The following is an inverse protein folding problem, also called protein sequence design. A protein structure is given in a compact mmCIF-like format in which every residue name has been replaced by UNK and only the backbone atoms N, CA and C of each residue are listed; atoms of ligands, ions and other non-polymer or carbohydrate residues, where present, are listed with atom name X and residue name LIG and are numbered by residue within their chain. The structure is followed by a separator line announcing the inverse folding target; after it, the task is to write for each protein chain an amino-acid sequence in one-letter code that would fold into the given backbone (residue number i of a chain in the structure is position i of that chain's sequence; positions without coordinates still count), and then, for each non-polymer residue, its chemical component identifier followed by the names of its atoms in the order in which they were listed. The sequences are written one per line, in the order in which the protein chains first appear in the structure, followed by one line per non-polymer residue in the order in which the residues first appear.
data_IF_487886917227
#
_entry.id   IF_487886917227
#
_cell.length_a   1.000
_cell.length_b   1.000
_cell.length_c   1.000
_cell.angle_alpha   90.00
_cell.angle_beta   90.00
_cell.angle_gamma   90.00
#
_symmetry.space_group_name_H-M   'P 1'
#
loop_
_entity.id
_entity.type
_entity.pdbx_description
1 polymer ?
#
# COMPACT_ATOMS: atom_id res chain seq x y z
N UNK A 1 33.99 -20.19 28.39
CA UNK A 1 33.43 -19.44 27.32
C UNK A 1 33.87 -17.88 28.14
N UNK A 2 34.83 -17.04 27.20
CA UNK A 2 35.47 -15.83 27.40
C UNK A 2 34.46 -14.70 28.07
N UNK A 3 34.88 -14.23 28.65
CA UNK A 3 33.84 -12.88 29.20
C UNK A 3 33.75 -11.70 27.94
N UNK A 4 35.05 -11.77 27.35
CA UNK A 4 35.19 -10.72 25.59
C UNK A 4 34.21 -11.54 25.23
N UNK A 5 34.12 -12.34 24.40
CA UNK A 5 33.26 -13.10 23.53
C UNK A 5 31.92 -13.09 23.96
N UNK A 6 31.44 -13.13 24.84
CA UNK A 6 30.08 -12.68 25.79
C UNK A 6 29.99 -11.68 25.06
N UNK A 7 30.14 -10.61 25.65
CA UNK A 7 29.90 -9.20 25.54
C UNK A 7 30.43 -8.69 23.83
N UNK A 8 31.18 -9.16 22.97
CA UNK A 8 31.13 -9.30 21.85
C UNK A 8 29.63 -9.54 20.55
N UNK A 9 29.35 -10.72 21.11
CA UNK A 9 28.01 -11.44 20.55
C UNK A 9 27.03 -10.81 20.78
N UNK A 10 26.85 -10.39 22.46
CA UNK A 10 25.42 -9.57 22.83
C UNK A 10 25.67 -7.85 21.80
N UNK A 11 26.72 -7.39 21.51
CA UNK A 11 26.94 -6.42 21.19
C UNK A 11 26.59 -5.89 19.44
N UNK A 12 26.89 -7.20 19.10
CA UNK A 12 26.68 -7.97 17.49
C UNK A 12 24.78 -7.82 17.46
N UNK A 13 24.07 -8.65 18.89
CA UNK A 13 23.03 -9.47 18.05
C UNK A 13 21.81 -7.89 18.62
N UNK A 14 22.27 -6.98 19.16
CA UNK A 14 21.92 -5.30 19.22
C UNK A 14 21.93 -4.76 17.87
N UNK A 15 23.28 -4.71 17.67
CA UNK A 15 22.80 -4.36 15.78
C UNK A 15 22.65 -5.38 14.58
N UNK A 16 22.27 -6.22 15.21
CA UNK A 16 20.96 -6.65 14.06
C UNK A 16 19.41 -6.91 14.09
N UNK A 17 19.07 -6.05 15.24
CA UNK A 17 17.37 -5.91 15.72
C UNK A 17 17.21 -4.30 15.14
N UNK A 18 18.81 -3.57 15.00
CA UNK A 18 18.29 -2.01 14.19
C UNK A 18 17.80 -2.28 12.63
N UNK A 19 17.66 -3.38 12.16
CA UNK A 19 17.44 -3.64 10.45
C UNK A 19 16.13 -3.89 10.38
N UNK A 20 15.51 -3.95 11.39
CA UNK A 20 13.51 -3.63 10.99
C UNK A 20 13.14 -2.29 11.53
N UNK A 21 14.13 -1.43 12.44
CA UNK A 21 13.90 -0.21 13.53
C UNK A 21 13.69 1.13 11.57
N UNK A 22 12.85 0.39 10.69
CA UNK A 22 12.70 1.42 9.52
C UNK A 22 11.68 2.66 10.19
N UNK A 23 11.83 3.82 10.10
CA UNK A 23 11.11 4.85 10.48
C UNK A 23 9.51 4.08 9.94
N UNK A 24 8.51 4.90 10.84
CA UNK A 24 7.14 5.10 10.87
C UNK A 24 6.87 5.49 9.11
N UNK A 25 6.70 4.86 8.12
CA UNK A 25 6.22 4.93 7.19
C UNK A 25 4.39 5.86 7.28
N UNK A 26 4.54 6.89 8.39
CA UNK A 26 3.97 8.22 8.38
C UNK A 26 3.51 8.70 6.92
N UNK A 27 2.07 8.41 6.28
CA UNK A 27 1.77 9.23 5.14
C UNK A 27 1.12 10.31 5.41
N UNK A 28 2.71 10.66 5.89
CA UNK A 28 2.84 12.41 6.03
C UNK A 28 3.09 13.46 5.06
N UNK A 29 2.91 12.86 3.87
CA UNK A 29 3.55 13.64 2.85
C UNK A 29 2.48 14.47 2.46
N UNK A 30 2.27 16.35 1.91
CA UNK A 30 1.17 16.76 1.49
C UNK A 30 0.91 15.88 0.39
N UNK A 31 -0.65 15.53 0.53
CA UNK A 31 -1.56 14.69 -0.59
C UNK A 31 -1.54 15.76 -2.10
N UNK A 32 -0.50 15.48 -2.81
CA UNK A 32 -0.97 16.22 -4.00
C UNK A 32 -1.37 15.61 -5.24
N UNK A 33 -1.72 14.02 -5.17
CA UNK A 33 -2.75 13.70 -5.81
C UNK A 33 -3.96 14.00 -6.28
N UNK A 34 -3.85 14.00 -7.43
CA UNK A 34 -5.11 14.15 -8.14
C UNK A 34 -6.66 13.51 -7.63
N UNK A 35 -7.38 13.66 -7.76
CA UNK A 35 -8.54 13.04 -7.61
C UNK A 35 -8.51 12.14 -8.50
N UNK A 36 -9.20 10.55 -8.10
CA UNK A 36 -8.70 9.34 -8.95
C UNK A 36 -9.88 9.44 -10.01
N UNK A 37 -11.18 9.60 -9.76
CA UNK A 37 -12.00 9.55 -10.71
C UNK A 37 -11.55 10.77 -11.71
N UNK A 38 -10.49 11.61 -11.98
CA UNK A 38 -10.24 12.65 -12.89
C UNK A 38 -9.77 11.54 -14.11
N UNK A 39 -9.40 10.32 -13.72
CA UNK A 39 -8.70 9.59 -14.47
C UNK A 39 -7.02 9.64 -14.88
N UNK A 40 -6.27 8.93 -15.89
CA UNK A 40 -5.11 9.36 -15.74
C UNK A 40 -4.49 9.94 -16.56
N UNK A 41 -5.24 10.89 -17.75
CA UNK A 41 -4.99 11.87 -18.55
C UNK A 41 -4.29 11.23 -19.98
N UNK A 42 -4.53 9.75 -19.85
CA UNK A 42 -3.67 8.71 -20.94
C UNK A 42 -4.54 8.36 -21.76
N UNK A 43 -4.42 7.93 -23.01
CA UNK A 43 -5.19 7.40 -23.82
C UNK A 43 -5.49 5.70 -23.49
N UNK A 44 -6.58 4.85 -24.19
CA UNK A 44 -6.77 3.60 -24.00
C UNK A 44 -5.65 2.82 -23.95
N UNK A 45 -5.38 1.82 -22.65
CA UNK A 45 -5.89 1.34 -22.39
C UNK A 45 -5.95 0.71 -20.90
N UNK A 46 -5.98 2.01 -20.22
CA UNK A 46 -5.59 1.94 -18.43
C UNK A 46 -6.65 2.85 -18.01
N UNK A 47 -8.00 2.82 -18.28
CA UNK A 47 -9.56 2.80 -18.04
C UNK A 47 -10.86 1.64 -18.67
N UNK A 48 -11.48 1.70 -17.61
CA UNK A 48 -12.84 0.86 -17.93
C UNK A 48 -13.32 0.93 -19.23
N UNK A 49 -14.02 0.15 -19.82
CA UNK A 49 -14.69 0.60 -20.81
C UNK A 49 -15.24 1.43 -21.02
N UNK A 50 -15.65 2.57 -21.84
CA UNK A 50 -16.86 3.21 -21.50
C UNK A 50 -17.42 4.39 -20.16
N UNK A 51 -16.33 4.08 -19.39
CA UNK A 51 -15.79 5.13 -18.43
C UNK A 51 -15.35 5.61 -18.76
N UNK A 52 -16.44 7.47 -18.32
CA UNK A 52 -15.87 8.68 -18.54
C UNK A 52 -14.79 9.65 -17.70
N UNK A 53 -13.80 9.81 -17.73
CA UNK A 53 -13.05 10.67 -16.82
C UNK A 53 -13.84 11.58 -16.11
N UNK A 54 -13.38 12.02 -14.73
CA UNK A 54 -14.44 13.56 -14.24
C UNK A 54 -15.69 12.41 -13.69
N UNK A 55 -16.41 11.38 -13.98
CA UNK A 55 -17.31 10.46 -13.36
C UNK A 55 -16.93 10.08 -12.32
N UNK A 56 -17.00 10.86 -10.86
CA UNK A 56 -17.16 10.40 -9.64
C UNK A 56 -17.94 9.38 -9.02
N UNK A 57 -19.21 9.55 -9.10
CA UNK A 57 -20.42 8.54 -8.89
C UNK A 57 -20.83 6.86 -9.91
N UNK A 58 -19.64 6.88 -11.43
CA UNK A 58 -19.47 6.06 -12.08
C UNK A 58 -18.20 5.51 -11.21
N UNK A 59 -17.64 5.62 -11.13
CA UNK A 59 -15.87 5.10 -10.65
C UNK A 59 -16.10 4.90 -9.07
N UNK A 60 -16.50 5.64 -8.32
CA UNK A 60 -17.14 4.86 -7.00
C UNK A 60 -17.99 3.46 -6.93
N UNK A 61 -18.82 3.72 -7.99
CA UNK A 61 -19.96 2.61 -8.37
C UNK A 61 -19.04 0.86 -8.67
N UNK A 62 -18.36 1.30 -9.36
CA UNK A 62 -17.22 0.40 -9.82
C UNK A 62 -15.91 -0.13 -9.26
N UNK A 63 -15.51 0.94 -8.15
CA UNK A 63 -14.79 0.29 -7.15
C UNK A 63 -14.96 0.03 -6.23
N UNK A 64 -16.53 -0.27 -5.67
CA UNK A 64 -17.27 -0.65 -4.69
C UNK A 64 -17.55 -2.33 -5.09
N UNK A 65 -18.22 -2.43 -6.57
CA UNK A 65 -18.32 -3.81 -7.23
C UNK A 65 -17.06 -4.75 -6.77
N UNK A 66 -15.62 -3.91 -7.30
CA UNK A 66 -14.32 -4.67 -7.29
C UNK A 66 -13.89 -4.89 -5.89
N UNK A 67 -13.84 -4.02 -4.80
CA UNK A 67 -13.52 -4.35 -3.88
C UNK A 67 -14.53 -5.54 -3.24
N UNK A 68 -15.79 -5.54 -3.18
CA UNK A 68 -17.00 -6.26 -2.46
C UNK A 68 -17.06 -7.92 -3.21
N UNK A 69 -16.34 -7.74 -4.84
CA UNK A 69 -16.70 -8.94 -5.26
C UNK A 69 -15.41 -9.70 -5.54
N UNK A 70 -14.54 -9.10 -6.02
CA UNK A 70 -13.28 -9.22 -6.58
C UNK A 70 -11.98 -9.30 -5.60
N UNK A 71 -11.80 -8.34 -4.58
CA UNK A 71 -10.58 -8.13 -3.16
C UNK A 71 -10.68 -8.82 -2.41
N UNK A 72 -12.11 -8.66 -1.96
CA UNK A 72 -12.29 -9.19 -0.33
C UNK A 72 -12.36 -10.41 -0.32
N UNK A 73 -11.62 -10.92 0.46
CA UNK A 73 -11.03 -12.25 0.57
C UNK A 73 -11.89 -13.01 1.68
N UNK A 74 -12.11 -12.31 2.66
CA UNK A 74 -13.24 -12.49 3.37
C UNK A 74 -14.86 -12.87 3.26
N UNK A 75 -15.11 -12.38 2.03
CA UNK A 75 -16.55 -12.13 1.28
C UNK A 75 -16.21 -13.73 0.42
N UNK A 76 -14.83 -14.41 0.78
CA UNK A 76 -14.31 -15.97 -0.34
C UNK A 76 -14.29 -17.25 0.88
N UNK A 77 -14.38 -16.53 2.01
CA UNK A 77 -14.64 -17.76 3.11
C UNK A 77 -16.49 -18.23 3.13
N UNK A 78 -16.32 -19.76 2.63
CA UNK A 78 -17.87 -19.92 3.13
C UNK A 78 -18.06 -20.07 4.75
#
# INVERSE_FOLDING_TARGET
MNKSVIVLCLALATLALSACAEREQTASGIKSDAAPYNGTNRPPPFTAAGWKAGDRNSWEQEMKVRTMQGQNEYAKVP
#
